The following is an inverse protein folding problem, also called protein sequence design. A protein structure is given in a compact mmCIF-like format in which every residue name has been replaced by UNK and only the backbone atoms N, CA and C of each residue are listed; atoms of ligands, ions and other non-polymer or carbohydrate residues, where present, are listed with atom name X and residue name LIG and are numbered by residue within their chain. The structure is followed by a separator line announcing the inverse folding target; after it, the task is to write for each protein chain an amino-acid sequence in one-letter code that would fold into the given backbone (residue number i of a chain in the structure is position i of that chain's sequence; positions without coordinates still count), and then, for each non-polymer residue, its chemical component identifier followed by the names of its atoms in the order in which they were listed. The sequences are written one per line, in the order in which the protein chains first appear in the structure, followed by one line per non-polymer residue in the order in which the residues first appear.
data_IF_371349149986
#
_entry.id   IF_371349149986
#
_cell.length_a   1.000
_cell.length_b   1.000
_cell.length_c   1.000
_cell.angle_alpha   90.00
_cell.angle_beta   90.00
_cell.angle_gamma   90.00
#
_symmetry.space_group_name_H-M   'P 1'
#
loop_
_entity.id
_entity.type
_entity.pdbx_description
1 polymer ?
#
# COMPACT_ATOMS: atom_id res chain seq x y z
N UNK A 1 -17.15 -20.77 29.91
CA UNK A 1 -16.45 -19.93 31.01
C UNK A 1 -15.39 -19.22 31.45
N UNK A 2 -14.18 -20.26 30.72
CA UNK A 2 -13.03 -19.22 30.58
C UNK A 2 -12.79 -18.66 29.58
N UNK A 3 -13.22 -18.80 28.65
CA UNK A 3 -13.10 -17.78 26.72
C UNK A 3 -13.48 -16.66 27.41
N UNK A 4 -14.48 -16.41 27.89
CA UNK A 4 -15.20 -15.32 28.03
C UNK A 4 -14.81 -14.29 28.85
N UNK A 5 -13.92 -14.88 30.32
CA UNK A 5 -12.78 -13.98 31.05
C UNK A 5 -11.57 -13.54 30.19
N UNK A 6 -11.30 -14.17 29.11
CA UNK A 6 -9.80 -13.44 28.26
C UNK A 6 -10.42 -12.81 27.57
N UNK A 7 -11.36 -12.53 26.91
CA UNK A 7 -11.74 -11.49 26.35
C UNK A 7 -12.42 -10.39 27.04
N UNK A 8 -12.68 -10.56 27.63
CA UNK A 8 -13.52 -9.01 29.11
C UNK A 8 -12.45 -8.57 29.52
N UNK A 9 -11.14 -9.52 29.68
CA UNK A 9 -9.77 -8.87 30.26
C UNK A 9 -8.80 -8.17 29.11
N UNK A 10 -8.77 -9.08 28.15
CA UNK A 10 -8.25 -7.96 26.88
C UNK A 10 -9.21 -7.01 26.44
N UNK A 11 -10.29 -6.81 26.16
CA UNK A 11 -11.49 -5.34 26.13
C UNK A 11 -10.89 -4.68 27.23
N UNK A 12 -10.71 -4.96 28.54
CA UNK A 12 -10.40 -3.92 29.46
C UNK A 12 -9.31 -3.32 29.33
N UNK A 13 -8.38 -4.23 29.46
CA UNK A 13 -7.09 -3.81 29.05
C UNK A 13 -6.70 -2.87 27.95
N UNK A 14 -8.01 -2.77 26.97
CA UNK A 14 -7.21 -2.09 25.67
C UNK A 14 -8.58 -1.35 24.86
N UNK A 15 -9.32 -1.64 26.09
CA UNK A 15 -10.48 -0.52 25.53
C UNK A 15 -9.93 1.38 24.72
N UNK A 16 -9.15 1.94 25.78
CA UNK A 16 -8.68 3.38 24.69
C UNK A 16 -8.52 3.04 23.52
N UNK A 17 -7.42 2.14 23.01
CA UNK A 17 -7.41 1.59 21.94
C UNK A 17 -8.59 1.50 21.04
N UNK A 18 -9.17 0.80 21.64
CA UNK A 18 -10.60 0.37 20.76
C UNK A 18 -11.98 1.70 20.61
N UNK A 19 -11.81 2.73 21.42
CA UNK A 19 -11.88 4.06 21.61
C UNK A 19 -11.57 4.27 20.31
N UNK A 20 -10.51 4.82 20.87
CA UNK A 20 -9.55 5.71 19.26
C UNK A 20 -9.57 5.25 18.05
N UNK A 21 -9.70 4.05 17.51
CA UNK A 21 -10.29 3.30 16.53
C UNK A 21 -11.46 3.05 15.84
N UNK A 22 -12.55 3.56 17.23
CA UNK A 22 -13.66 3.79 16.89
C UNK A 22 -14.19 4.88 16.30
N UNK A 23 -13.48 5.91 16.75
CA UNK A 23 -13.83 7.02 16.94
C UNK A 23 -13.16 7.62 15.39
N UNK A 24 -12.37 7.01 14.91
CA UNK A 24 -11.60 7.60 13.74
C UNK A 24 -12.28 6.71 12.34
N UNK A 25 -13.18 5.88 12.41
CA UNK A 25 -13.51 4.71 11.91
C UNK A 25 -14.96 5.34 11.36
N UNK A 26 -15.27 6.03 12.71
CA UNK A 26 -16.43 6.78 12.44
C UNK A 26 -16.88 8.14 12.17
N UNK A 27 -15.69 8.76 12.11
CA UNK A 27 -15.00 10.35 11.62
C UNK A 27 -14.57 10.09 9.80
N UNK A 28 -14.36 8.73 9.65
CA UNK A 28 -14.25 8.28 8.16
C UNK A 28 -15.04 8.12 7.36
N UNK A 29 -16.18 7.48 7.78
CA UNK A 29 -17.45 6.86 7.93
C UNK A 29 -18.70 8.46 7.70
N UNK A 30 -18.34 8.92 8.49
CA UNK A 30 -19.33 10.23 8.53
C UNK A 30 -19.36 11.07 7.48
N UNK A 31 -17.65 11.28 7.06
CA UNK A 31 -17.28 12.38 6.36
C UNK A 31 -17.41 11.39 4.96
N UNK A 32 -16.93 10.14 4.52
CA UNK A 32 -17.83 9.76 3.16
C UNK A 32 -18.96 9.53 2.93
N UNK A 33 -19.91 9.15 3.54
CA UNK A 33 -20.79 8.74 3.23
C UNK A 33 -22.46 10.06 3.54
N UNK A 34 -21.74 11.01 4.66
CA UNK A 34 -22.31 11.79 4.63
C UNK A 34 -23.25 11.51 6.73
N UNK A 35 -23.66 12.51 7.61
CA UNK A 35 -23.81 12.21 8.70
C UNK A 35 -25.22 13.60 9.07
N UNK A 36 -25.91 13.35 10.22
CA UNK A 36 -26.52 14.53 10.63
C UNK A 36 -27.25 15.44 9.33
N UNK A 37 -27.37 15.29 8.13
CA UNK A 37 -28.73 15.84 6.91
C UNK A 37 -27.22 16.40 6.70
N UNK A 38 -26.49 16.59 6.93
CA UNK A 38 -25.00 16.96 5.74
C UNK A 38 -24.39 15.80 4.74
N UNK A 39 -24.73 16.03 3.62
CA UNK A 39 -24.28 15.02 2.56
C UNK A 39 -22.90 14.49 2.56
N UNK A 40 -22.36 13.57 2.13
CA UNK A 40 -20.69 13.26 2.29
C UNK A 40 -20.31 13.39 1.00
N UNK A 41 -18.56 13.14 1.17
CA UNK A 41 -17.71 13.39 0.20
C UNK A 41 -18.18 13.52 -1.29
N UNK A 42 -18.44 13.62 -2.38
CA UNK A 42 -18.42 12.82 -3.96
C UNK A 42 -17.35 11.93 -4.44
N UNK A 43 -17.12 10.95 -5.35
CA UNK A 43 -16.10 10.65 -5.92
C UNK A 43 -14.91 11.51 -6.07
N UNK A 44 -13.84 11.49 -5.89
CA UNK A 44 -12.29 11.79 -6.55
C UNK A 44 -11.96 11.28 -7.95
N UNK A 45 -11.14 11.98 -8.22
CA UNK A 45 -10.49 11.95 -9.62
C UNK A 45 -10.18 10.34 -9.95
N UNK A 46 -8.86 9.99 -8.57
CA UNK A 46 -8.27 8.23 -8.78
C UNK A 46 -9.73 7.47 -8.41
N UNK A 47 -10.54 7.51 -7.55
CA UNK A 47 -11.67 6.67 -7.86
C UNK A 47 -12.33 6.46 -8.74
N UNK A 48 -12.44 7.11 -9.57
CA UNK A 48 -13.39 7.06 -10.99
C UNK A 48 -12.27 5.74 -11.83
N UNK A 49 -10.94 5.81 -11.67
CA UNK A 49 -10.37 5.33 -12.11
C UNK A 49 -9.89 3.56 -11.50
N UNK A 50 -9.87 3.58 -9.96
CA UNK A 50 -9.67 2.74 -9.47
C UNK A 50 -10.96 1.81 -9.44
N UNK A 51 -12.04 2.02 -8.95
CA UNK A 51 -13.38 1.87 -8.27
C UNK A 51 -13.45 0.62 -9.99
N UNK A 52 -14.04 0.93 -10.94
CA UNK A 52 -14.69 0.20 -12.08
C UNK A 52 -12.84 -0.91 -11.88
N UNK A 53 -12.11 -0.28 -11.71
CA UNK A 53 -10.59 -1.80 -12.61
C UNK A 53 -10.86 -2.49 -11.06
N UNK A 54 -11.19 -2.01 -9.98
CA UNK A 54 -11.39 -3.23 -8.67
C UNK A 54 -12.38 -3.77 -8.97
N UNK A 55 -13.51 -3.54 -9.51
CA UNK A 55 -14.77 -4.37 -9.66
C UNK A 55 -14.83 -5.51 -10.41
N UNK A 56 -13.54 -5.10 -12.14
CA UNK A 56 -13.69 -5.72 -13.32
C UNK A 56 -12.64 -6.95 -12.70
N UNK A 57 -11.68 -6.56 -12.17
CA UNK A 57 -10.60 -7.81 -11.49
C UNK A 57 -11.43 -8.69 -10.88
N UNK A 58 -12.12 -8.45 -9.78
CA UNK A 58 -12.76 -9.39 -8.83
C UNK A 58 -13.88 -10.18 -9.94
N UNK A 59 -14.61 -9.28 -10.34
CA UNK A 59 -15.88 -9.72 -10.87
C UNK A 59 -15.64 -10.58 -12.31
N UNK A 60 -14.91 -10.18 -13.15
CA UNK A 60 -14.26 -11.24 -14.63
C UNK A 60 -13.12 -11.11 -14.42
N UNK A 61 -12.80 -11.17 -13.62
CA UNK A 61 -10.79 -11.64 -13.48
C UNK A 61 -9.76 -11.52 -14.78
N UNK A 62 -10.18 -9.71 -14.87
CA UNK A 62 -10.02 -9.27 -16.31
C UNK A 62 -9.25 -7.84 -15.79
N UNK A 63 -8.14 -7.71 -16.06
CA UNK A 63 -7.36 -6.56 -15.50
C UNK A 63 -6.95 -5.70 -16.37
N UNK A 64 -7.59 -5.30 -17.39
CA UNK A 64 -7.65 -4.39 -18.22
C UNK A 64 -7.40 -3.04 -18.28
N UNK A 65 -7.79 -2.64 -17.33
CA UNK A 65 -8.71 -1.42 -16.96
C UNK A 65 -7.23 -1.32 -15.72
N UNK A 66 -6.48 -0.16 -16.17
CA UNK A 66 -5.71 0.82 -15.10
C UNK A 66 -4.05 -0.34 -14.33
N UNK A 67 -3.64 -0.73 -15.71
CA UNK A 67 -2.53 -1.53 -15.12
C UNK A 67 -1.26 -0.38 -14.23
N UNK A 68 -1.37 0.80 -13.93
CA UNK A 68 -0.38 1.35 -13.95
C UNK A 68 -0.25 1.29 -12.48
N UNK A 69 -1.21 0.45 -11.95
CA UNK A 69 -1.30 -0.03 -10.28
C UNK A 69 -1.36 -1.68 -9.86
N UNK A 70 -0.29 -1.93 -8.67
CA UNK A 70 -0.85 -3.18 -8.62
C UNK A 70 -2.25 -3.72 -8.05
N UNK A 71 -2.68 -5.07 -7.84
CA UNK A 71 -4.49 -5.19 -8.61
C UNK A 71 -4.91 -4.90 -7.21
N UNK A 72 -4.18 -5.41 -5.94
CA UNK A 72 -4.91 -5.71 -4.77
C UNK A 72 -5.56 -4.95 -3.81
N UNK A 73 -5.45 -3.50 -3.96
CA UNK A 73 -5.82 -2.24 -3.35
C UNK A 73 -7.34 -2.19 -3.77
N UNK A 74 -6.99 -2.25 -5.31
CA UNK A 74 -8.30 -2.29 -6.40
C UNK A 74 -9.51 -2.92 -5.95
N UNK A 75 -9.01 -4.53 -5.96
CA UNK A 75 -9.91 -5.54 -5.90
C UNK A 75 -10.29 -5.34 -4.57
N UNK A 76 -9.80 -5.22 -3.46
CA UNK A 76 -10.24 -4.96 -2.23
C UNK A 76 -11.34 -3.95 -2.26
N UNK A 77 -11.29 -2.90 -2.79
CA UNK A 77 -12.91 -1.94 -3.23
C UNK A 77 -13.86 -2.54 -4.43
N UNK A 78 -13.11 -3.64 -4.81
CA UNK A 78 -14.04 -4.29 -6.00
C UNK A 78 -14.72 -5.47 -5.16
N UNK A 79 -14.41 -6.18 -4.51
CA UNK A 79 -15.04 -7.16 -3.86
C UNK A 79 -16.59 -6.56 -3.18
N UNK A 80 -16.75 -6.16 -2.38
CA UNK A 80 -18.29 -5.67 -1.66
C UNK A 80 -19.15 -5.22 -3.00
N UNK A 81 -18.53 -5.25 -4.25
CA UNK A 81 -19.38 -4.42 -5.08
C UNK A 81 -19.73 -5.55 -6.27
N UNK A 82 -18.95 -7.14 -6.28
CA UNK A 82 -18.84 -7.99 -6.87
C UNK A 82 -19.65 -8.67 -6.25
N UNK A 83 -20.06 -8.98 -4.49
CA UNK A 83 -20.90 -9.67 -4.19
C UNK A 83 -22.06 -9.14 -4.04
N UNK A 84 -22.17 -8.10 -4.05
CA UNK A 84 -23.63 -7.18 -4.30
C UNK A 84 -24.29 -7.56 -5.48
N UNK A 85 -23.63 -7.91 -6.78
CA UNK A 85 -24.31 -8.21 -7.79
C UNK A 85 -24.87 -7.04 -8.44
N UNK A 86 -25.39 -6.19 -8.26
CA UNK A 86 -26.20 -5.10 -8.78
C UNK A 86 -25.41 -4.34 -9.70
N UNK A 87 -24.09 -4.03 -10.01
CA UNK A 87 -23.69 -3.17 -10.47
C UNK A 87 -24.14 -3.26 -11.96
N UNK A 88 -24.33 -2.18 -12.47
CA UNK A 88 -24.64 -2.41 -13.60
C UNK A 88 -23.50 -1.95 -15.08
N UNK A 89 -23.41 -2.06 -16.35
CA UNK A 89 -23.28 -2.12 -16.94
C UNK A 89 -21.91 -1.46 -17.65
N UNK A 90 -21.16 -2.16 -16.80
CA UNK A 90 -19.04 -1.44 -16.88
C UNK A 90 -18.78 -2.16 -18.35
N UNK A 91 -19.29 -3.51 -19.23
CA UNK A 91 -18.73 -4.13 -20.02
C UNK A 91 -20.03 -2.85 -21.46
N UNK A 92 -20.69 -2.92 -21.06
CA UNK A 92 -21.55 -1.76 -22.33
C UNK A 92 -21.17 -0.52 -22.54
N UNK A 93 -20.14 0.05 -22.12
CA UNK A 93 -20.20 1.48 -22.51
C UNK A 93 -18.42 0.93 -23.91
N UNK A 94 -18.56 1.68 -24.61
CA UNK A 94 -17.40 1.02 -25.65
C UNK A 94 -16.03 1.36 -25.11
N UNK A 95 -15.60 2.27 -23.80
CA UNK A 95 -14.75 2.53 -22.94
C UNK A 95 -14.09 1.16 -22.38
N UNK A 96 -15.17 0.21 -22.38
CA UNK A 96 -14.58 -1.32 -22.03
C UNK A 96 -13.13 -1.84 -22.97
N UNK A 97 -13.88 -2.03 -24.10
CA UNK A 97 -13.22 -2.40 -25.07
C UNK A 97 -12.05 -1.79 -25.79
N UNK A 98 -12.70 0.15 -25.41
CA UNK A 98 -11.30 0.63 -25.49
C UNK A 98 -10.38 1.02 -24.79
N UNK A 99 -10.29 -0.24 -23.43
CA UNK A 99 -9.23 0.57 -22.31
C UNK A 99 -9.07 1.94 -21.73
N UNK A 100 -10.22 2.36 -22.15
CA UNK A 100 -10.18 3.85 -21.20
C UNK A 100 -11.03 3.95 -19.62
N UNK A 101 -9.81 3.91 -18.52
CA UNK A 101 -10.36 3.52 -17.25
C UNK A 101 -10.56 5.08 -16.99
N UNK A 102 -10.60 6.15 -17.30
CA UNK A 102 -11.65 6.99 -17.22
C UNK A 102 -13.06 7.18 -17.44
N UNK A 103 -13.16 7.14 -19.11
CA UNK A 103 -14.34 6.83 -19.56
C UNK A 103 -15.69 5.81 -18.44
N UNK A 104 -14.75 4.64 -18.86
CA UNK A 104 -15.29 3.78 -18.04
C UNK A 104 -16.08 3.83 -16.28
N UNK A 105 -15.25 4.61 -15.80
CA UNK A 105 -15.10 5.32 -14.26
C UNK A 105 -16.48 6.00 -14.45
N UNK A 106 -16.66 6.77 -15.22
CA UNK A 106 -17.68 8.09 -15.65
C UNK A 106 -19.14 7.66 -16.04
N UNK A 107 -18.91 6.28 -16.76
CA UNK A 107 -19.94 5.59 -17.47
C UNK A 107 -20.25 4.35 -16.11
N UNK A 108 -19.60 3.99 -15.25
CA UNK A 108 -20.43 3.09 -13.87
C UNK A 108 -20.78 3.83 -13.18
N UNK A 109 -20.44 4.78 -12.58
CA UNK A 109 -20.87 5.56 -11.47
C UNK A 109 -21.84 6.68 -12.12
N UNK A 110 -21.93 6.86 -13.20
CA UNK A 110 -23.28 8.52 -13.41
C UNK A 110 -23.96 8.04 -14.37
N UNK A 111 -23.65 6.78 -15.39
CA UNK A 111 -24.32 6.70 -16.78
C UNK A 111 -25.08 5.35 -16.64
N UNK A 112 -24.61 4.41 -16.45
CA UNK A 112 -24.88 3.08 -16.11
C UNK A 112 -26.44 2.70 -15.14
N UNK A 113 -26.75 3.69 -14.86
CA UNK A 113 -27.76 3.81 -13.77
C UNK A 113 -27.68 3.15 -12.47
N UNK A 114 -26.35 3.13 -11.93
CA UNK A 114 -25.99 3.09 -10.64
C UNK A 114 -26.10 3.86 -9.50
N UNK A 115 -26.59 3.96 -8.25
CA UNK A 115 -26.54 5.18 -7.68
C UNK A 115 -25.05 4.83 -6.90
N UNK A 116 -24.49 6.21 -7.42
CA UNK A 116 -23.05 6.44 -6.92
C UNK A 116 -22.69 6.36 -5.41
N UNK A 117 -24.00 7.13 -4.37
CA UNK A 117 -23.56 7.31 -3.21
C UNK A 117 -22.73 5.70 -2.82
N UNK A 118 -23.95 4.50 -2.94
CA UNK A 118 -24.26 3.38 -2.85
C UNK A 118 -22.43 2.62 -3.27
N UNK A 119 -22.34 2.95 -4.84
CA UNK A 119 -21.16 2.09 -5.01
C UNK A 119 -19.79 3.03 -4.48
N UNK A 120 -20.01 4.32 -4.42
CA UNK A 120 -18.87 4.47 -3.23
C UNK A 120 -18.76 4.15 -1.82
N UNK A 121 -20.07 4.25 -1.35
CA UNK A 121 -19.99 3.52 0.52
C UNK A 121 -19.19 2.16 0.25
N UNK A 122 -19.60 1.09 -0.15
CA UNK A 122 -19.21 0.02 -0.32
C UNK A 122 -17.62 0.16 -1.24
N UNK A 123 -17.78 1.02 -1.88
CA UNK A 123 -15.70 0.47 -2.33
C UNK A 123 -14.87 0.87 -1.41
N UNK A 124 -15.45 2.25 -0.52
CA UNK A 124 -14.31 2.62 0.76
C UNK A 124 -14.71 2.17 1.59
N UNK A 125 -15.63 1.46 1.68
CA UNK A 125 -15.42 0.50 3.16
C UNK A 125 -14.17 -0.43 3.33
N UNK A 126 -13.48 -1.01 2.60
CA UNK A 126 -12.57 -1.77 2.08
C UNK A 126 -11.11 -0.79 2.82
N UNK A 127 -10.98 0.36 2.93
CA UNK A 127 -10.04 1.47 2.75
C UNK A 127 -9.72 1.37 4.16
N UNK A 128 -11.25 2.09 4.51
CA UNK A 128 -11.83 2.43 5.98
C UNK A 128 -10.89 1.28 7.19
N UNK A 129 -11.41 -0.37 6.80
CA UNK A 129 -11.13 -1.42 7.37
C UNK A 129 -9.52 -1.28 7.55
N UNK A 130 -8.71 -1.31 6.05
CA UNK A 130 -7.23 -1.43 6.07
C UNK A 130 -6.37 -0.15 6.90
N UNK A 131 -7.03 1.11 6.92
CA UNK A 131 -6.69 1.93 7.77
C UNK A 131 -7.06 1.68 9.46
N UNK A 132 -7.26 1.31 9.75
CA UNK A 132 -8.23 0.75 11.09
C UNK A 132 -7.00 0.10 11.37
N UNK A 133 -6.73 -1.34 10.52
CA UNK A 133 -5.93 -1.93 10.40
C UNK A 133 -4.77 -1.69 10.74
N UNK A 134 -3.95 -0.59 9.71
CA UNK A 134 -2.82 -0.11 10.16
C UNK A 134 -2.57 1.07 11.41
N UNK A 135 -3.90 1.73 12.32
CA UNK A 135 -3.85 1.60 13.29
C UNK A 135 -3.70 1.27 14.41
N UNK A 136 -4.64 -0.92 14.16
CA UNK A 136 -4.24 -1.49 14.89
C UNK A 136 -2.72 -2.18 15.11
N UNK A 137 -2.30 -2.45 14.12
CA UNK A 137 -0.93 -2.73 13.87
C UNK A 137 0.39 -1.76 14.47
N UNK A 138 0.09 -0.52 14.11
CA UNK A 138 0.83 0.65 14.95
C UNK A 138 0.90 0.53 16.17
N UNK A 139 -0.06 0.42 16.67
CA UNK A 139 -0.72 0.10 18.83
C UNK A 139 0.58 -1.25 19.02
N UNK A 140 -0.27 -2.18 18.14
CA UNK A 140 0.46 -3.35 18.92
C UNK A 140 2.09 -3.08 18.30
N UNK A 141 2.72 -2.99 17.28
CA UNK A 141 4.31 -2.90 16.86
C UNK A 141 4.72 -1.67 18.39
N UNK A 142 4.32 -0.55 18.93
CA UNK A 142 4.29 0.71 19.68
C UNK A 142 4.73 -0.41 20.56
N UNK A 143 3.29 -1.15 21.22
CA UNK A 143 3.05 -1.69 22.38
C UNK A 143 4.34 -2.51 22.59
N UNK A 144 4.94 -3.23 21.77
CA UNK A 144 5.59 -4.06 21.87
C UNK A 144 7.06 -4.41 22.01
N UNK A 145 7.30 -2.41 21.59
CA UNK A 145 8.69 -1.81 21.66
C UNK A 145 9.04 -1.25 22.50
N UNK A 146 8.09 0.06 23.38
CA UNK A 146 7.81 0.85 24.10
C UNK A 146 6.88 0.82 25.23
N UNK A 147 6.27 -0.58 25.61
CA UNK A 147 5.24 -0.74 26.35
C UNK A 147 3.62 0.33 25.57
N UNK A 148 2.73 -0.08 26.61
CA UNK A 148 1.23 0.03 26.55
C UNK A 148 1.02 1.47 26.36
N UNK A 149 2.01 2.66 27.04
CA UNK A 149 1.44 3.69 27.00
C UNK A 149 2.02 4.39 26.22
N UNK A 150 3.39 3.74 25.56
CA UNK A 150 3.52 4.65 24.18
C UNK A 150 2.91 4.02 23.15
N UNK A 151 2.46 2.94 22.70
CA UNK A 151 1.05 2.40 21.78
C UNK A 151 0.02 3.42 21.81
N UNK A 152 -0.48 3.78 23.08
CA UNK A 152 -1.41 4.75 22.97
C UNK A 152 -1.41 6.03 22.43
N UNK A 153 -0.21 6.37 23.07
CA UNK A 153 0.11 8.06 22.18
C UNK A 153 0.48 7.80 20.68
N UNK A 154 1.47 6.86 20.30
CA UNK A 154 1.37 6.55 18.59
C UNK A 154 0.18 6.41 18.30
N UNK A 155 -0.71 5.81 18.85
CA UNK A 155 -1.94 5.72 17.91
C UNK A 155 -2.97 6.77 18.62
N UNK A 156 -3.04 7.50 19.27
CA UNK A 156 -3.77 8.92 19.34
C UNK A 156 -3.26 10.13 18.14
N UNK A 157 -1.90 10.06 18.51
CA UNK A 157 -1.40 10.98 16.85
C UNK A 157 -1.64 10.16 15.53
N UNK A 158 -1.98 8.72 15.41
CA UNK A 158 -2.42 8.18 14.16
C UNK A 158 -4.10 8.62 14.32
N UNK A 159 -4.69 8.53 14.72
CA UNK A 159 -6.23 8.47 14.79
C UNK A 159 -6.29 9.68 14.64
N UNK A 160 -5.74 10.81 14.93
CA UNK A 160 -5.96 12.36 14.96
C UNK A 160 -5.15 12.85 14.06
N UNK A 161 -4.40 12.37 13.24
CA UNK A 161 -3.44 12.27 11.54
C UNK A 161 -4.48 13.23 10.49
N UNK A 162 -4.38 14.53 10.24
CA UNK A 162 -5.76 14.87 9.32
C UNK A 162 -5.44 14.25 7.45
N UNK A 163 -3.75 13.83 7.25
CA UNK A 163 -3.81 13.34 5.92
C UNK A 163 -4.43 11.75 5.70
N UNK A 164 -3.95 11.22 6.92
CA UNK A 164 -4.82 9.61 7.52
C UNK A 164 -6.17 9.79 7.11
N UNK A 165 -6.81 10.89 8.22
CA UNK A 165 -8.39 10.53 8.22
C UNK A 165 -8.89 11.47 7.03
N UNK A 166 -8.20 12.05 6.25
CA UNK A 166 -8.90 12.80 4.58
C UNK A 166 -8.51 11.88 3.29
N UNK A 167 -7.56 10.88 3.28
CA UNK A 167 -7.35 10.03 2.32
C UNK A 167 -7.55 8.58 2.67
N UNK A 168 -6.89 7.94 3.90
CA UNK A 168 -7.31 6.80 4.46
C UNK A 168 -8.56 6.26 4.02
N UNK A 169 -10.12 6.85 3.64
CA UNK A 169 -11.53 6.41 3.28
C UNK A 169 -11.09 6.31 2.07
N UNK A 170 -10.76 6.86 1.08
CA UNK A 170 -10.70 7.02 -0.20
C UNK A 170 -10.17 5.69 -1.15
N UNK A 171 -10.82 5.41 -2.17
CA UNK A 171 -10.23 4.69 -3.48
C UNK A 171 -9.02 5.09 -3.69
N UNK A 172 -8.30 5.71 -3.05
CA UNK A 172 -6.86 5.38 -3.56
C UNK A 172 -5.83 4.35 -3.22
N UNK A 173 -4.26 4.30 -3.40
CA UNK A 173 -3.90 2.73 -3.19
C UNK A 173 -2.86 3.26 -1.76
N UNK A 174 -3.08 4.19 -1.32
CA UNK A 174 -2.02 5.21 -0.15
C UNK A 174 -1.92 4.71 0.60
N UNK A 175 -3.30 3.85 1.40
CA UNK A 175 -3.46 3.58 2.64
C UNK A 175 -3.09 1.74 2.90
N UNK A 176 -3.31 1.38 1.27
CA UNK A 176 -3.20 0.35 1.19
C UNK A 176 -1.72 0.24 1.26
N UNK A 177 -0.73 1.14 0.78
CA UNK A 177 0.56 0.97 0.58
C UNK A 177 1.15 1.52 2.51
N UNK A 178 0.99 2.11 3.30
CA UNK A 178 1.16 2.68 4.23
C UNK A 178 1.19 1.34 5.30
N UNK A 179 0.19 0.46 5.08
CA UNK A 179 0.00 -0.83 5.84
C UNK A 179 0.84 -1.75 5.11
N UNK A 180 1.14 -2.10 4.30
CA UNK A 180 2.01 -2.83 3.02
C UNK A 180 3.64 -2.48 3.97
N UNK A 181 3.65 -0.58 4.35
CA UNK A 181 5.12 -0.95 4.27
C UNK A 181 5.44 -0.96 6.00
N UNK A 182 4.24 -0.86 6.61
CA UNK A 182 4.21 -1.26 8.53
C UNK A 182 4.14 -2.63 8.68
N UNK A 183 3.62 -3.48 8.19
CA UNK A 183 3.53 -5.02 8.06
C UNK A 183 5.01 -5.73 7.92
N UNK A 184 5.33 -5.21 6.71
CA UNK A 184 6.25 -5.74 5.79
C UNK A 184 7.41 -5.73 6.85
N UNK A 185 7.69 -3.96 7.24
CA UNK A 185 9.28 -3.95 8.26
C UNK A 185 9.34 -4.57 9.29
N UNK A 186 7.74 -4.48 10.32
CA UNK A 186 7.49 -5.57 10.99
C UNK A 186 7.80 -6.64 11.21
N UNK A 187 7.42 -7.41 10.09
CA UNK A 187 7.56 -9.19 9.69
C UNK A 187 9.05 -9.43 9.26
N UNK A 188 9.87 -8.22 9.08
CA UNK A 188 10.97 -8.05 8.82
C UNK A 188 11.95 -8.07 10.31
N UNK A 189 11.93 -7.11 10.49
CA UNK A 189 12.53 -7.00 12.18
C UNK A 189 12.39 -8.36 12.97
N UNK A 190 11.28 -9.25 13.14
CA UNK A 190 11.10 -10.34 13.71
C UNK A 190 12.39 -11.88 13.04
N UNK A 191 12.17 -11.17 11.42
CA UNK A 191 12.83 -12.15 10.74
C UNK A 191 14.24 -12.07 10.51
N UNK A 192 14.84 -10.97 11.24
CA UNK A 192 16.38 -10.71 11.80
C UNK A 192 16.09 -10.65 13.05
N UNK A 193 14.89 -10.72 14.24
CA UNK A 193 15.80 -10.98 15.24
C UNK A 193 15.93 -12.67 15.71
N UNK A 194 15.02 -14.07 14.81
CA UNK A 194 14.74 -15.00 14.96
C UNK A 194 14.86 -15.60 13.67
N UNK A 195 15.81 -15.63 12.74
CA UNK A 195 16.14 -16.12 11.57
C UNK A 195 15.69 -17.66 11.46
N UNK A 196 14.47 -17.90 11.05
CA UNK A 196 13.78 -19.12 10.86
C UNK A 196 13.11 -19.34 9.50
N UNK A 197 12.73 -20.68 8.83
CA UNK A 197 12.17 -20.79 7.71
C UNK A 197 11.02 -19.97 7.82
N UNK A 198 10.20 -20.14 8.35
CA UNK A 198 8.42 -19.55 9.12
C UNK A 198 8.94 -18.11 9.03
N UNK A 199 9.91 -17.58 9.59
CA UNK A 199 9.84 -15.98 9.98
C UNK A 199 10.26 -15.48 8.93
N UNK A 200 11.23 -15.94 7.69
CA UNK A 200 11.20 -15.73 6.46
C UNK A 200 10.51 -16.04 5.48
N UNK A 201 9.93 -16.93 5.37
CA UNK A 201 8.10 -17.45 4.83
C UNK A 201 7.10 -16.29 4.62
N UNK A 202 6.86 -16.15 6.17
CA UNK A 202 5.78 -14.51 6.79
C UNK A 202 6.34 -13.62 6.10
N UNK A 203 7.69 -13.11 6.07
CA UNK A 203 8.37 -11.93 5.99
C UNK A 203 8.08 -11.45 4.60
N UNK A 204 8.28 -12.78 3.41
CA UNK A 204 8.57 -12.79 2.20
C UNK A 204 7.29 -12.87 1.60
N UNK A 205 5.90 -13.60 1.77
CA UNK A 205 4.75 -13.34 1.73
C UNK A 205 4.25 -12.23 1.98
N UNK A 206 4.05 -11.34 3.12
CA UNK A 206 3.57 -10.00 3.66
C UNK A 206 4.53 -8.97 2.21
N UNK A 207 5.35 -9.22 2.04
CA UNK A 207 6.14 -7.90 1.22
C UNK A 207 5.66 -8.48 0.03
N UNK A 208 5.41 -9.58 -0.52
CA UNK A 208 5.13 -9.68 -1.94
C UNK A 208 3.60 -9.12 -2.20
N UNK A 209 2.88 -9.54 -0.96
CA UNK A 209 1.62 -8.60 -0.52
C UNK A 209 1.10 -7.39 -0.45
N UNK A 210 2.19 -6.77 0.08
CA UNK A 210 2.42 -5.49 -0.28
C UNK A 210 2.93 -4.76 -1.19
N UNK A 211 3.84 -5.32 -2.30
CA UNK A 211 4.15 -4.85 -3.53
C UNK A 211 3.06 -4.60 -4.26
N UNK A 212 2.50 -5.75 -4.14
CA UNK A 212 1.05 -6.21 -4.73
C UNK A 212 -0.26 -5.17 -4.45
N UNK A 213 0.37 -3.99 -3.32
CA UNK A 213 -0.96 -3.04 -3.21
C UNK A 213 -0.13 -1.53 -3.86
N UNK A 214 0.95 -1.40 -4.02
CA UNK A 214 0.93 -0.38 -4.55
C UNK A 214 2.68 -0.53 -5.34
N UNK A 215 2.76 0.19 -6.66
CA UNK A 215 4.41 -0.31 -6.68
C UNK A 215 5.08 0.63 -6.32
N UNK A 216 5.12 1.91 -5.47
CA UNK A 216 5.84 2.40 -4.63
C UNK A 216 6.61 1.77 -3.49
N UNK A 217 5.58 0.46 -3.41
CA UNK A 217 6.51 -0.42 -2.23
C UNK A 217 7.77 -0.93 -2.70
N UNK A 218 8.31 -0.69 -3.61
CA UNK A 218 9.19 -1.48 -4.34
C UNK A 218 10.54 -0.86 -3.42
N UNK A 219 10.43 0.83 -3.28
CA UNK A 219 11.38 1.12 -2.08
C UNK A 219 11.63 0.57 -1.03
N UNK A 220 10.97 -0.62 -0.45
CA UNK A 220 11.21 -1.25 0.33
C UNK A 220 12.60 -2.11 0.74
N UNK A 221 12.62 -2.69 -0.61
CA UNK A 221 13.57 -3.72 -1.10
C UNK A 221 14.82 -2.34 -0.88
N UNK A 222 15.45 -1.28 -0.40
CA UNK A 222 16.37 -0.88 0.14
C UNK A 222 16.23 -0.52 1.40
N UNK A 223 14.63 -0.25 2.39
CA UNK A 223 14.47 -0.54 3.61
C UNK A 223 14.98 -1.66 4.13
N UNK A 224 14.65 -2.22 3.81
CA UNK A 224 14.81 -3.99 4.45
C UNK A 224 16.29 -4.12 4.15
N UNK A 225 17.01 -3.74 3.00
CA UNK A 225 18.56 -4.05 2.65
C UNK A 225 18.99 -3.01 3.70
N UNK A 226 19.15 -2.12 4.13
CA UNK A 226 19.10 -0.90 5.07
C UNK A 226 19.37 -1.44 6.46
N UNK A 227 18.11 -2.03 6.76
CA UNK A 227 17.69 -2.79 7.93
C UNK A 227 18.76 -4.11 7.87
N UNK A 228 18.69 -4.83 6.72
CA UNK A 228 20.03 -5.65 7.03
C UNK A 228 21.47 -5.29 7.25
N UNK A 229 21.80 -4.21 7.06
CA UNK A 229 23.16 -3.27 6.97
C UNK A 229 23.41 -2.56 8.40
N UNK A 230 22.23 -2.12 8.87
CA UNK A 230 21.83 -1.67 10.61
C UNK A 230 22.13 -2.77 11.11
N UNK A 231 21.38 -4.00 11.20
CA UNK A 231 21.44 -5.07 11.70
C UNK A 231 23.14 -5.78 12.11
N UNK A 232 23.71 -5.56 11.26
CA UNK A 232 24.91 -6.28 10.93
C UNK A 232 25.95 -5.69 11.75
N UNK A 233 25.67 -4.03 11.39
CA UNK A 233 26.14 -2.82 12.38
C UNK A 233 26.30 -2.91 13.99
N UNK A 234 24.99 -3.53 14.03
CA UNK A 234 24.77 -3.44 16.06
C UNK A 234 25.07 -4.70 16.09
N UNK A 235 25.32 -5.89 15.33
CA UNK A 235 25.79 -7.33 16.09
C UNK A 235 27.61 -7.36 16.48
N UNK A 236 27.60 -6.51 15.72
CA UNK A 236 29.65 -6.17 15.44
C UNK A 236 29.77 -5.49 16.58
N UNK A 237 28.87 -4.12 16.87
CA UNK A 237 29.11 -3.00 18.20
C UNK A 237 28.37 -4.05 19.35
N UNK A 238 27.61 -4.95 19.69
CA UNK A 238 27.26 -5.92 20.72
C UNK A 238 28.68 -6.66 21.03
N UNK A 239 29.52 -7.15 19.72
CA UNK A 239 30.62 -8.41 20.16
C UNK A 239 30.21 -9.26 19.93
N UNK A 240 29.09 -9.67 19.06
CA UNK A 240 28.11 -11.17 19.46
C UNK A 240 29.00 -11.61 18.29
N UNK A 241 29.35 -10.87 17.16
CA UNK A 241 30.20 -11.34 15.81
C UNK A 241 30.95 -10.68 14.82
N UNK A 242 31.85 -11.05 14.27
CA UNK A 242 32.09 -10.19 13.25
C UNK A 242 30.81 -9.13 11.74
N UNK A 243 31.29 -7.98 11.12
CA UNK A 243 30.35 -7.22 10.58
C UNK A 243 30.03 -8.13 9.56
N UNK A 244 31.16 -8.87 8.81
CA UNK A 244 30.97 -9.72 7.47
C UNK A 244 30.11 -11.13 7.72
N UNK A 245 30.46 -12.06 8.70
CA UNK A 245 29.29 -12.72 9.19
C UNK A 245 28.06 -12.51 9.50
N UNK A 246 27.85 -11.72 10.36
CA UNK A 246 26.46 -10.62 10.32
C UNK A 246 25.90 -10.58 9.44
N UNK A 247 26.78 -9.82 8.17
CA UNK A 247 26.04 -8.89 6.74
C UNK A 247 25.55 -10.51 6.05
N UNK A 248 26.16 -11.17 5.78
CA UNK A 248 26.55 -12.18 4.98
C UNK A 248 24.44 -13.11 5.97
N UNK A 249 24.59 -13.19 6.70
CA UNK A 249 23.36 -13.46 7.52
C UNK A 249 22.06 -13.16 7.24
N UNK A 250 22.01 -11.69 7.24
CA UNK A 250 21.13 -10.93 7.18
C UNK A 250 20.62 -10.45 5.23
N UNK A 251 21.88 -10.90 4.80
CA UNK A 251 21.69 -10.54 3.12
C UNK A 251 21.21 -11.78 2.90
N UNK A 252 21.31 -13.00 3.14
CA UNK A 252 20.90 -13.73 2.78
C UNK A 252 19.35 -14.33 3.36
N UNK A 253 18.86 -13.72 4.37
CA UNK A 253 17.94 -13.58 4.73
C UNK A 253 16.73 -12.63 3.85
N UNK A 254 17.43 -11.33 3.70
CA UNK A 254 16.69 -10.33 3.14
C UNK A 254 16.81 -11.29 1.58
N UNK A 255 17.61 -11.58 0.41
CA UNK A 255 17.67 -12.83 -0.25
C UNK A 255 16.40 -13.41 -0.75
N UNK A 256 16.22 -14.11 0.26
CA UNK A 256 15.36 -15.15 0.62
C UNK A 256 13.80 -14.83 0.33
N UNK A 257 13.83 -13.68 1.88
CA UNK A 257 12.24 -12.91 1.70
C UNK A 257 12.30 -12.38 -0.04
N UNK A 258 12.93 -11.79 -0.38
CA UNK A 258 13.15 -11.22 -1.82
C UNK A 258 12.55 -12.34 -3.16
N UNK A 259 13.17 -13.38 -2.65
CA UNK A 259 12.64 -14.45 -3.97
C UNK A 259 11.12 -14.64 -3.26
N UNK A 260 11.20 -14.94 -2.42
CA UNK A 260 9.37 -15.16 -1.75
C UNK A 260 8.41 -14.07 -2.35
N UNK A 261 8.69 -13.10 -2.12
CA UNK A 261 8.21 -12.04 -2.31
C UNK A 261 7.57 -11.59 -4.45
N UNK A 262 8.41 -12.29 -4.78
CA UNK A 262 8.31 -12.40 -6.30
C UNK A 262 7.59 -13.41 -6.48
N UNK A 263 7.85 -14.47 -5.79
CA UNK A 263 6.86 -15.54 -6.21
C UNK A 263 5.14 -15.38 -5.26
N UNK A 264 5.22 -14.65 -4.47
CA UNK A 264 4.09 -14.53 -3.38
C UNK A 264 3.18 -13.02 -4.71
N UNK A 265 4.05 -12.36 -5.26
CA UNK A 265 3.10 -11.35 -6.12
C UNK A 265 3.04 -12.24 -7.63
N UNK A 266 3.34 -13.03 -8.40
CA UNK A 266 3.20 -13.81 -9.38
C UNK A 266 1.54 -14.50 -8.69
N UNK A 267 1.77 -15.65 -8.14
CA UNK A 267 0.75 -16.01 -7.57
C UNK A 267 -0.51 -15.46 -7.49
N UNK A 268 -0.39 -14.00 -7.06
CA UNK A 268 -1.47 -13.05 -6.56
C UNK A 268 -1.74 -12.72 -7.76
N UNK A 269 -0.92 -12.34 -8.90
CA UNK A 269 -1.46 -11.62 -9.67
C UNK A 269 -2.43 -12.80 -11.20
N UNK A 270 -2.15 -13.96 -10.99
CA UNK A 270 -2.56 -15.30 -11.84
C UNK A 270 -4.43 -15.13 -11.75
N UNK A 271 -5.23 -14.99 -10.95
CA UNK A 271 -6.45 -15.10 -10.43
C UNK A 271 -7.00 -13.77 -11.58
N UNK A 272 -6.18 -12.29 -11.41
CA UNK A 272 -7.02 -11.50 -11.98
C UNK A 272 -6.69 -11.00 -13.31
N UNK A 273 -5.41 -11.60 -13.98
CA UNK A 273 -5.10 -11.64 -15.34
C UNK A 273 -6.23 -12.95 -16.35
N UNK A 274 -7.09 -13.38 -15.35
CA UNK A 274 -6.90 -15.05 -16.08
C UNK A 274 -7.73 -14.88 -17.16
N UNK A 275 -9.07 -14.67 -17.49
CA UNK A 275 -9.87 -14.15 -18.48
C UNK A 275 -9.72 -12.62 -19.39
N UNK A 276 -8.20 -12.53 -18.99
CA UNK A 276 -8.07 -10.86 -19.75
C UNK A 276 -7.82 -11.18 -21.03
N UNK A 277 -8.64 -10.89 -22.44
CA UNK A 277 -7.73 -11.52 -23.51
C UNK A 277 -6.65 -11.29 -24.37
N UNK A 278 -5.80 -12.06 -25.00
CA UNK A 278 -4.85 -11.94 -25.37
C UNK A 278 -4.52 -10.72 -26.53
N UNK A 279 -5.73 -9.94 -27.36
CA UNK A 279 -5.88 -9.04 -27.93
C UNK A 279 -5.64 -7.77 -27.33
N UNK A 280 -6.23 -7.92 -25.69
CA UNK A 280 -6.30 -6.45 -24.70
C UNK A 280 -4.86 -6.45 -24.68
N UNK A 281 -4.40 -7.67 -23.98
CA UNK A 281 -2.95 -7.96 -23.62
C UNK A 281 -1.66 -7.27 -24.49
N UNK A 282 -1.99 -7.51 -25.86
CA UNK A 282 -1.05 -6.78 -26.40
C UNK A 282 -1.36 -5.31 -27.15
N UNK A 283 -2.73 -4.88 -26.70
CA UNK A 283 -3.18 -3.43 -27.13
C UNK A 283 -2.37 -2.84 -26.14
N UNK A 284 -2.26 -3.36 -24.76
CA UNK A 284 -1.95 -2.48 -23.59
C UNK A 284 -0.17 -2.55 -23.60
N UNK A 285 0.31 -3.47 -24.11
CA UNK A 285 1.93 -3.48 -23.98
C UNK A 285 1.86 -2.56 -24.98
N UNK A 286 1.41 -2.44 -25.76
CA UNK A 286 1.85 -1.76 -27.09
C UNK A 286 1.91 -0.07 -27.07
N UNK A 287 -0.49 -0.01 -26.69
CA UNK A 287 -0.16 1.57 -26.06
C UNK A 287 0.84 2.07 -24.95
N UNK A 288 1.23 1.20 -23.98
CA UNK A 288 1.93 1.80 -22.75
C UNK A 288 3.43 1.75 -22.68
N UNK A 289 3.49 0.99 -23.59
CA UNK A 289 5.43 1.03 -23.97
C UNK A 289 5.37 1.93 -25.36
N UNK A 290 5.55 2.90 -25.35
CA UNK A 290 6.10 3.60 -26.63
C UNK A 290 7.26 2.99 -27.91
N UNK A 291 7.20 3.15 -29.11
CA UNK A 291 8.02 2.71 -29.95
C UNK A 291 9.74 3.16 -30.00
N UNK A 292 9.50 3.61 -28.26
CA UNK A 292 11.10 4.12 -28.34
C UNK A 292 12.10 2.86 -28.08
N UNK A 293 13.50 2.78 -29.27
CA UNK A 293 14.28 1.64 -29.26
C UNK A 293 14.25 1.57 -27.64
N UNK A 294 14.13 2.10 -26.74
CA UNK A 294 14.97 1.67 -25.38
C UNK A 294 13.85 0.42 -24.52
N UNK A 295 12.97 0.69 -24.88
CA UNK A 295 11.86 -0.34 -24.56
C UNK A 295 10.99 -1.81 -25.52
N UNK A 296 11.93 -1.46 -26.37
CA UNK A 296 11.91 -2.48 -27.45
C UNK A 296 12.45 -4.25 -26.81
N UNK A 297 13.09 -4.36 -26.01
CA UNK A 297 13.59 -5.19 -25.39
C UNK A 297 12.54 -5.78 -24.40
N UNK A 298 12.19 -4.62 -23.66
CA UNK A 298 11.19 -5.34 -22.47
C UNK A 298 10.16 -5.33 -23.23
N UNK A 299 9.40 -4.53 -24.62
CA UNK A 299 8.37 -5.18 -25.27
C UNK A 299 8.61 -6.70 -25.71
N UNK A 300 9.35 -6.55 -26.60
CA UNK A 300 9.38 -8.30 -26.71
C UNK A 300 9.56 -9.06 -25.86
N UNK A 301 10.04 -8.75 -24.16
CA UNK A 301 10.08 -9.74 -23.21
C UNK A 301 8.66 -9.82 -22.90
N UNK A 302 7.49 -9.18 -22.77
CA UNK A 302 6.96 -9.25 -22.25
C UNK A 302 5.22 -9.86 -23.29
N UNK A 303 5.74 -10.03 -24.45
CA UNK A 303 4.94 -10.32 -25.81
C UNK A 303 5.31 -12.29 -25.72
N UNK A 304 6.40 -12.52 -25.09
CA UNK A 304 6.75 -13.88 -24.80
C UNK A 304 5.63 -14.39 -23.46
N UNK A 305 5.04 -13.61 -23.08
CA UNK A 305 4.67 -14.05 -21.71
C UNK A 305 3.01 -14.16 -21.51
N UNK A 306 2.51 -13.15 -22.84
CA UNK A 306 1.16 -12.89 -23.14
C UNK A 306 0.47 -14.47 -23.64
N UNK A 307 -0.86 -14.53 -23.50
CA UNK A 307 -1.83 -15.17 -24.14
C UNK A 307 -1.58 -16.89 -23.10
N UNK A 308 -0.43 -16.86 -22.51
CA UNK A 308 -0.04 -17.86 -21.21
C UNK A 308 -0.90 -17.48 -19.56
N UNK A 309 -1.64 -17.99 -19.44
CA UNK A 309 -2.91 -17.78 -18.46
C UNK A 309 -1.77 -17.63 -16.86
N UNK A 310 -0.60 -18.35 -16.91
CA UNK A 310 0.37 -18.25 -15.45
C UNK A 310 1.46 -17.34 -16.09
N UNK A 311 2.38 -17.20 -17.20
CA UNK A 311 3.13 -16.17 -17.31
C UNK A 311 2.85 -14.69 -17.64
N UNK A 312 1.78 -14.87 -18.01
CA UNK A 312 1.35 -13.51 -18.44
C UNK A 312 1.35 -12.40 -16.62
N UNK A 313 0.82 -13.01 -15.93
CA UNK A 313 0.77 -12.39 -14.73
C UNK A 313 2.06 -11.73 -14.04
N UNK A 314 3.05 -12.93 -14.47
CA UNK A 314 4.74 -11.37 -14.45
C UNK A 314 4.90 -10.53 -15.44
N UNK A 315 3.73 -10.66 -16.76
CA UNK A 315 3.95 -10.09 -18.06
C UNK A 315 3.27 -8.59 -17.27
N UNK A 316 2.33 -8.90 -16.72
CA UNK A 316 1.54 -7.48 -16.26
C UNK A 316 2.43 -7.02 -14.79
N UNK A 317 2.33 -7.63 -14.15
CA UNK A 317 3.31 -6.82 -12.71
C UNK A 317 4.72 -6.03 -13.56
N UNK A 318 5.38 -6.82 -14.61
CA UNK A 318 6.56 -5.77 -15.41
C UNK A 318 6.16 -4.82 -15.90
N UNK A 319 5.02 -4.88 -16.72
CA UNK A 319 4.44 -3.79 -17.80
C UNK A 319 3.88 -2.80 -16.28
N UNK A 320 3.82 -2.74 -15.44
CA UNK A 320 2.99 -1.57 -14.38
C UNK A 320 4.17 -1.11 -13.96
N UNK A 321 5.54 -1.87 -13.27
CA UNK A 321 6.61 -1.53 -12.79
C UNK A 321 6.78 -0.25 -13.88
N UNK A 322 7.49 -0.71 -14.80
CA UNK A 322 7.72 0.17 -16.10
C UNK A 322 6.88 0.84 -16.63
N UNK A 323 5.62 1.19 -16.30
CA UNK A 323 5.09 2.17 -16.38
C UNK A 323 5.43 3.34 -15.15
N UNK A 324 5.52 3.14 -13.78
CA UNK A 324 5.63 3.98 -13.08
C UNK A 324 7.19 4.91 -13.52
N UNK A 325 8.50 3.98 -13.75
CA UNK A 325 8.92 4.57 -14.49
C UNK A 325 9.23 5.67 -15.78
N UNK A 326 8.60 5.35 -16.37
CA UNK A 326 8.43 6.08 -17.52
C UNK A 326 7.74 7.51 -16.84
N UNK A 327 6.29 7.33 -15.93
CA UNK A 327 5.25 8.45 -15.48
C UNK A 327 7.06 9.06 -14.88
N UNK A 328 7.39 9.16 -13.97
CA UNK A 328 8.47 10.04 -13.50
C UNK A 328 9.42 9.97 -14.22
N UNK A 329 10.01 9.99 -15.71
CA UNK A 329 10.60 10.15 -16.80
C UNK A 329 10.02 11.33 -17.61
N UNK A 330 9.03 11.11 -17.62
CA UNK A 330 8.07 12.14 -18.53
C UNK A 330 7.54 13.58 -17.79
N UNK A 331 7.85 13.23 -16.64
CA UNK A 331 7.12 14.46 -15.47
C UNK A 331 5.98 15.08 -15.45
N UNK A 332 5.13 16.16 -14.91
CA UNK A 332 3.97 16.77 -14.54
C UNK A 332 4.08 18.30 -14.36
N UNK A 333 3.17 19.17 -15.25
CA UNK A 333 3.52 19.94 -14.93
C UNK A 333 3.20 20.33 -13.32
N UNK A 334 4.51 21.32 -13.03
CA UNK A 334 3.93 21.48 -11.42
C UNK A 334 4.08 23.23 -10.84
N UNK A 335 3.10 23.43 -10.59
CA UNK A 335 2.99 24.87 -9.77
C UNK A 335 3.31 24.76 -7.96
N UNK A 336 4.06 25.87 -7.69
CA UNK A 336 4.29 25.86 -6.19
C UNK A 336 4.90 27.15 -6.14
N UNK A 337 4.03 27.87 -5.04
CA UNK A 337 4.71 28.96 -4.71
C UNK A 337 5.30 30.43 -5.75
N UNK A 338 4.12 30.39 -6.64
CA UNK A 338 4.26 31.41 -7.99
C UNK A 338 5.37 30.50 -9.12
N UNK A 339 5.84 29.38 -8.79
CA UNK A 339 6.78 28.45 -9.93
C UNK A 339 5.79 27.71 -10.32
N UNK A 340 5.83 28.08 -12.06
CA UNK A 340 5.73 27.08 -12.79
C UNK A 340 6.40 25.93 -13.86
N UNK A 341 6.88 25.27 -13.64
CA UNK A 341 7.57 23.97 -13.91
C UNK A 341 7.05 22.90 -14.82
N UNK A 342 7.54 22.51 -15.99
CA UNK A 342 7.21 21.32 -16.80
C UNK A 342 7.71 20.17 -16.05
N UNK A 343 8.43 20.37 -15.40
CA UNK A 343 9.40 19.15 -14.65
C UNK A 343 9.11 19.38 -12.90
N UNK A 344 8.81 17.98 -12.13
CA UNK A 344 9.46 17.68 -11.01
C UNK A 344 10.23 19.08 -10.25
N UNK A 345 9.64 19.67 -9.15
CA UNK A 345 10.36 20.66 -8.37
C UNK A 345 11.35 20.07 -7.15
N UNK A 346 12.24 19.92 -6.94
CA UNK A 346 12.98 19.12 -5.82
C UNK A 346 12.55 19.47 -4.65
N UNK A 347 12.72 21.10 -4.24
CA UNK A 347 12.13 21.23 -2.89
C UNK A 347 10.50 21.19 -3.06
N UNK A 348 9.72 20.72 -3.65
CA UNK A 348 8.36 20.74 -3.42
C UNK A 348 7.68 19.54 -2.53
N UNK A 349 8.22 18.46 -2.30
CA UNK A 349 7.77 17.15 -1.49
C UNK A 349 8.42 17.61 0.16
N UNK A 350 9.75 17.84 0.27
CA UNK A 350 9.71 18.80 1.10
C UNK A 350 8.85 19.97 2.06
N UNK A 351 8.95 20.75 1.18
CA UNK A 351 8.08 22.04 1.36
C UNK A 351 6.67 21.58 1.88
N UNK A 352 5.97 20.38 1.15
CA UNK A 352 4.71 20.12 1.16
C UNK A 352 4.39 19.17 2.18
N UNK A 353 5.20 18.66 2.39
CA UNK A 353 5.58 17.49 3.80
C UNK A 353 5.64 18.66 5.33
N UNK A 354 6.17 19.76 5.40
CA UNK A 354 6.26 20.31 6.45
C UNK A 354 5.27 21.61 6.55
N UNK A 355 4.31 22.00 4.82
CA UNK A 355 2.99 22.40 5.45
C UNK A 355 1.90 21.56 6.02
N UNK A 356 1.86 20.55 5.35
CA UNK A 356 0.89 19.39 5.50
C UNK A 356 0.68 18.46 6.97
N UNK A 357 2.33 18.63 7.22
CA UNK A 357 2.41 17.66 8.54
C UNK A 357 1.84 18.52 9.63
N UNK A 358 0.96 18.18 10.64
CA UNK A 358 1.16 18.73 12.36
C UNK A 358 1.98 19.21 12.74
N UNK A 359 2.54 20.77 13.16
CA UNK A 359 3.52 20.89 14.12
C UNK A 359 4.36 19.70 15.05
N UNK A 360 3.24 19.36 15.62
CA UNK A 360 3.48 18.21 16.59
C UNK A 360 4.32 16.95 16.32
N UNK A 361 3.78 16.68 15.47
CA UNK A 361 4.43 15.73 14.71
C UNK A 361 6.26 15.86 13.98
N UNK A 362 5.75 17.00 13.65
CA UNK A 362 7.48 17.92 13.06
C UNK A 362 8.25 17.71 14.50
N UNK A 363 8.09 18.41 15.62
CA UNK A 363 8.48 18.92 16.71
C UNK A 363 9.16 17.18 17.71
N UNK A 364 8.58 16.23 17.35
CA UNK A 364 8.22 14.78 17.93
C UNK A 364 9.45 14.25 17.19
N UNK A 365 9.39 14.37 15.73
CA UNK A 365 10.25 13.66 14.73
C UNK A 365 11.75 14.27 14.93
N UNK A 366 11.85 16.09 15.17
CA UNK A 366 13.68 16.64 15.11
C UNK A 366 13.78 16.06 16.33
N UNK A 367 13.00 16.27 17.22
CA UNK A 367 13.56 15.84 18.93
C UNK A 367 14.02 14.37 19.00
N UNK A 368 13.35 13.28 18.36
CA UNK A 368 13.95 11.76 18.13
C UNK A 368 15.26 12.32 17.85
N UNK A 369 14.83 12.54 16.40
CA UNK A 369 16.63 12.52 15.77
C UNK A 369 17.88 13.50 16.42
N UNK A 370 17.56 14.40 17.29
CA UNK A 370 18.57 14.97 17.88
C UNK A 370 18.75 14.46 19.04
N UNK A 371 17.69 13.50 19.44
CA UNK A 371 17.93 12.21 21.18
C UNK A 371 19.33 10.88 20.52
N UNK A 372 18.77 10.51 19.22
CA UNK A 372 19.53 9.89 18.50
C UNK A 372 20.81 10.31 18.41
N UNK A 373 21.53 11.45 17.57
CA UNK A 373 22.70 12.53 17.22
C UNK A 373 23.31 11.85 18.46
N UNK A 374 22.39 13.42 19.86
CA UNK A 374 23.35 13.70 20.90
C UNK A 374 23.95 12.06 21.66
N UNK A 375 23.57 10.94 21.12
CA UNK A 375 24.00 9.74 21.79
C UNK A 375 23.32 9.72 23.50
N UNK A 376 22.29 10.55 23.47
CA UNK A 376 21.48 10.69 24.69
C UNK A 376 20.33 9.23 25.26
N UNK A 377 20.39 8.67 23.86
CA UNK A 377 20.08 7.16 23.85
C UNK A 377 20.75 6.56 24.75
N UNK A 378 21.74 6.36 25.82
CA UNK A 378 22.92 5.16 26.25
C UNK A 378 22.69 4.18 26.87
N UNK A 379 21.26 4.03 27.02
CA UNK A 379 21.19 2.24 27.71
C UNK A 379 19.71 1.76 27.47
N UNK A 380 18.91 2.18 26.10
CA UNK A 380 17.59 1.15 25.91
C UNK A 380 17.32 0.63 24.37
N UNK A 381 18.79 1.00 23.74
CA UNK A 381 18.71 0.50 21.74
C UNK A 381 19.61 -0.76 22.29
N UNK A 382 20.10 -1.13 22.92
CA UNK A 382 20.25 -2.72 23.58
C UNK A 382 19.43 -3.45 23.96
N UNK A 383 18.22 -2.85 24.17
CA UNK A 383 17.04 -3.99 24.25
C UNK A 383 15.91 -4.00 23.23
N UNK A 384 16.09 -3.19 22.33
CA UNK A 384 15.29 -3.00 21.03
C UNK A 384 15.65 -4.59 20.01
N UNK A 385 16.69 -4.20 20.32
CA UNK A 385 17.36 -5.15 18.72
C UNK A 385 18.59 -6.64 19.18
N UNK A 386 19.12 -5.91 20.58
CA UNK A 386 20.06 -6.55 21.11
C UNK A 386 18.71 -7.27 21.92
#
# INVERSE_FOLDING_TARGET
MKKNNKISQCLHNHWPAILLLAIMFFVALFSSKGAFGIPGDSGTVDEIAHIPSGYSYVKYLDFRLNPEHPPVAKALAGIPLAIQGNINGLKDDWSWNGINQWESGWYLLYEAGNDPATVLFWARLPMMLLMIGLGIFLYKWATELYGKKIGLISLAIFAFYPDIIAHGRLVTTDIAAAFGYLITIYYFDKALKNITFKSVLIAGVVFGVAQSLKFSVFLLFGVLLLMAFIRAYLDMKAKTSTFGESLKKYLLAFIKVSAISLITIWIIYIPFVWNTPKEIEHQLIESNLTNDPKTQYLRNFLHLLEGNNITRALGHYLLGVMLVFARVAGGNATYAIGHLSDKSIPWYFPLAWMIKTPISVILLLLASLFMVASKRVKKSLDDIWT
#
